data_IF_643841968395
#
_entry.id   IF_643841968395
#
_cell.length_a   1.000
_cell.length_b   1.000
_cell.length_c   1.000
_cell.angle_alpha   90.00
_cell.angle_beta   90.00
_cell.angle_gamma   90.00
#
_symmetry.space_group_name_H-M   'P 1'
#
loop_
_entity.id
_entity.type
_entity.pdbx_description
1 polymer ?
#
# COMPACT_ATOMS: atom_id res chain seq x y z
N UNK A 1 -29.21 6.88 -5.15
CA UNK A 1 -28.02 7.45 -4.17
C UNK A 1 -26.89 6.94 -5.31
N UNK A 2 -26.18 7.73 -5.96
CA UNK A 2 -24.86 7.49 -6.82
C UNK A 2 -23.67 7.06 -5.77
N UNK A 3 -23.02 6.27 -5.00
CA UNK A 3 -21.87 6.03 -4.83
C UNK A 3 -20.88 7.07 -5.29
N UNK A 4 -20.27 7.56 -4.12
CA UNK A 4 -19.28 8.83 -4.83
C UNK A 4 -18.24 7.84 -5.49
N UNK A 5 -17.52 8.51 -6.52
CA UNK A 5 -16.54 7.81 -6.98
C UNK A 5 -15.30 7.32 -6.17
N UNK A 6 -14.90 8.00 -5.36
CA UNK A 6 -13.91 7.73 -4.21
C UNK A 6 -13.93 6.70 -3.63
N UNK A 7 -15.21 6.52 -3.22
CA UNK A 7 -15.31 5.54 -2.52
C UNK A 7 -15.25 4.10 -3.49
N UNK A 8 -15.74 4.30 -4.46
CA UNK A 8 -15.62 2.90 -5.80
C UNK A 8 -14.50 2.55 -5.76
N UNK A 9 -13.53 3.92 -6.02
CA UNK A 9 -11.74 3.43 -6.30
C UNK A 9 -11.23 3.00 -4.90
N UNK A 10 -11.53 3.43 -4.04
CA UNK A 10 -11.36 2.34 -2.62
C UNK A 10 -11.51 1.63 -2.05
N UNK A 11 -12.89 1.16 -2.58
CA UNK A 11 -13.28 -0.84 -2.66
C UNK A 11 -12.72 -1.42 -3.49
N UNK A 12 -12.48 -1.00 -5.13
CA UNK A 12 -11.50 -1.54 -5.98
C UNK A 12 -10.32 -1.66 -5.33
N UNK A 13 -9.48 -0.99 -4.45
CA UNK A 13 -8.50 -1.45 -3.90
C UNK A 13 -8.49 -2.59 -2.95
N UNK A 14 -9.77 -2.04 -1.98
CA UNK A 14 -9.62 -3.10 -0.55
C UNK A 14 -9.84 -4.59 -1.34
N UNK A 15 -10.89 -4.76 -2.46
CA UNK A 15 -11.20 -6.02 -3.38
C UNK A 15 -9.71 -6.49 -4.06
N UNK A 16 -8.63 -5.57 -4.52
CA UNK A 16 -7.50 -5.95 -5.20
C UNK A 16 -6.74 -6.66 -3.87
N UNK A 17 -6.64 -6.43 -2.96
CA UNK A 17 -5.56 -6.60 -1.94
C UNK A 17 -6.17 -7.93 -1.06
N UNK A 18 -7.54 -8.52 -1.66
CA UNK A 18 -8.04 -9.63 -0.77
C UNK A 18 -6.88 -10.94 -1.65
N UNK A 19 -6.45 -10.78 -2.11
CA UNK A 19 -5.94 -11.72 -3.23
C UNK A 19 -4.83 -12.10 -2.47
N UNK A 20 -3.92 -11.32 -1.11
CA UNK A 20 -2.64 -11.17 -0.96
C UNK A 20 -3.38 -11.67 0.65
N UNK A 21 -1.86 -12.53 1.24
CA UNK A 21 -1.65 -12.88 2.75
C UNK A 21 -2.48 -12.06 3.38
N UNK A 22 -2.66 -12.63 4.61
CA UNK A 22 -3.41 -11.92 5.59
C UNK A 22 -2.99 -10.84 6.24
N UNK A 23 -1.77 -10.77 6.53
CA UNK A 23 -0.53 -9.88 6.69
C UNK A 23 -0.28 -8.65 5.91
N UNK A 24 -0.25 -8.95 5.05
CA UNK A 24 -0.06 -7.79 3.71
C UNK A 24 -1.48 -6.74 3.46
N UNK A 25 -2.45 -8.19 4.10
CA UNK A 25 -4.29 -7.35 3.86
C UNK A 25 -4.07 -6.45 5.06
N UNK A 26 -3.78 -6.63 6.30
CA UNK A 26 -4.04 -5.92 7.20
C UNK A 26 -3.08 -4.85 7.12
N UNK A 27 -1.71 -5.08 6.90
CA UNK A 27 -1.04 -3.53 6.72
C UNK A 27 -1.49 -2.60 5.74
N UNK A 28 -2.18 -2.91 4.63
CA UNK A 28 -2.50 -2.79 3.52
C UNK A 28 -4.07 -1.96 3.99
N UNK A 29 -4.81 -2.29 4.11
CA UNK A 29 -6.47 -1.97 5.47
C UNK A 29 -5.75 -0.77 5.97
N UNK A 30 -4.85 -0.67 7.27
CA UNK A 30 -4.46 0.16 8.09
C UNK A 30 -3.99 1.23 7.23
N UNK A 31 -3.26 0.96 6.27
CA UNK A 31 -2.42 1.86 5.62
C UNK A 31 -3.40 2.85 4.93
N UNK A 32 -4.98 2.21 4.40
CA UNK A 32 -5.63 2.83 3.56
C UNK A 32 -6.56 3.43 4.49
N UNK A 33 -6.85 3.11 5.41
CA UNK A 33 -8.16 3.42 6.85
C UNK A 33 -7.92 5.22 6.32
N UNK A 34 -6.87 5.27 6.85
CA UNK A 34 -6.66 6.93 7.15
C UNK A 34 -5.57 7.86 5.73
N UNK A 35 -5.79 7.12 4.80
CA UNK A 35 -5.02 7.79 3.71
C UNK A 35 -5.75 9.01 2.49
N UNK A 36 -4.87 10.15 2.94
CA UNK A 36 -5.42 11.48 2.45
C UNK A 36 -4.30 12.00 1.46
N UNK A 37 -4.58 12.89 0.34
CA UNK A 37 -3.87 13.52 -0.79
C UNK A 37 -2.79 14.06 -0.42
N UNK A 38 -2.20 14.62 1.05
CA UNK A 38 -1.26 14.91 1.64
C UNK A 38 -0.48 14.02 2.00
N UNK A 39 -0.93 12.61 2.62
CA UNK A 39 -0.11 11.83 3.35
C UNK A 39 0.78 10.79 2.36
N UNK A 40 2.33 11.24 2.93
CA UNK A 40 3.57 10.60 1.90
C UNK A 40 3.58 9.53 2.31
N UNK A 41 2.87 8.52 3.27
CA UNK A 41 3.26 7.14 3.19
C UNK A 41 2.91 6.47 4.30
N UNK A 42 3.04 5.53 5.29
CA UNK A 42 2.94 4.86 6.28
C UNK A 42 4.19 4.50 6.70
N UNK A 43 4.23 4.03 8.15
CA UNK A 43 5.11 3.79 8.89
C UNK A 43 5.15 2.42 9.60
N UNK A 44 5.92 1.65 9.50
CA UNK A 44 5.29 0.05 9.82
C UNK A 44 5.82 -0.19 10.85
N UNK A 45 5.96 -0.64 11.82
CA UNK A 45 6.36 -0.93 13.23
C UNK A 45 6.75 -2.81 12.58
N UNK A 46 8.24 -3.41 12.62
CA UNK A 46 8.27 -4.64 12.50
C UNK A 46 8.75 -5.16 13.78
N UNK A 47 7.39 -6.02 14.55
CA UNK A 47 7.63 -6.80 15.92
C UNK A 47 8.10 -7.96 15.93
N UNK A 48 8.83 -8.15 16.23
CA UNK A 48 9.90 -9.34 16.44
C UNK A 48 9.78 -10.38 15.29
N UNK A 49 10.59 -9.62 14.27
CA UNK A 49 11.15 -10.91 13.17
C UNK A 49 11.97 -11.77 14.03
N UNK A 50 11.88 -12.78 14.07
CA UNK A 50 12.70 -13.97 14.34
C UNK A 50 14.22 -13.64 14.20
N UNK A 51 14.78 -13.53 15.71
CA UNK A 51 16.30 -13.07 15.70
C UNK A 51 16.69 -14.07 14.74
N UNK A 52 16.45 -15.14 14.84
CA UNK A 52 17.93 -16.42 13.93
C UNK A 52 17.70 -15.99 12.37
N UNK A 53 16.81 -14.83 11.74
CA UNK A 53 17.34 -14.58 10.57
C UNK A 53 17.96 -12.72 10.39
N UNK A 54 19.43 -12.28 9.42
CA UNK A 54 19.74 -11.64 9.57
C UNK A 54 18.21 -10.42 9.10
N UNK A 55 18.39 -9.46 10.55
CA UNK A 55 16.94 -8.35 10.45
C UNK A 55 17.27 -7.64 8.88
N UNK A 56 18.10 -6.92 8.23
CA UNK A 56 18.34 -6.57 7.35
C UNK A 56 18.23 -6.91 6.12
N UNK A 57 18.38 -8.45 5.63
CA UNK A 57 17.77 -8.63 4.78
C UNK A 57 16.36 -9.20 5.08
N UNK A 58 15.96 -9.48 6.21
CA UNK A 58 14.23 -9.92 6.18
C UNK A 58 13.85 -8.13 6.09
N UNK A 59 13.82 -7.08 6.78
CA UNK A 59 13.62 -6.33 6.53
C UNK A 59 13.43 -5.64 5.09
N UNK A 60 14.52 -6.06 4.57
CA UNK A 60 14.83 -5.77 3.08
C UNK A 60 13.94 -6.27 2.21
N UNK A 61 13.97 -7.50 2.47
CA UNK A 61 12.52 -8.04 1.10
C UNK A 61 10.38 -7.98 1.62
N UNK A 62 10.94 -7.54 3.28
CA UNK A 62 9.30 -7.04 3.34
C UNK A 62 9.11 -5.99 2.92
N UNK A 63 10.25 -5.01 2.66
CA UNK A 63 10.01 -3.96 1.68
C UNK A 63 10.30 -3.79 0.46
N UNK A 64 10.62 -4.48 -0.67
CA UNK A 64 10.78 -5.34 -2.06
C UNK A 64 9.23 -6.11 -1.91
N UNK A 65 8.94 -6.67 -1.13
CA UNK A 65 7.34 -7.12 -1.32
C UNK A 65 6.03 -6.23 -1.44
N UNK A 66 6.22 -5.09 -0.24
CA UNK A 66 5.22 -3.90 -0.52
C UNK A 66 5.03 -3.32 -2.01
N UNK A 67 6.60 -2.78 -2.02
CA UNK A 67 7.10 -1.70 -3.37
C UNK A 67 6.65 -2.52 -4.89
N UNK A 68 6.94 -4.21 -4.85
CA UNK A 68 6.91 -5.11 -6.22
C UNK A 68 5.40 -5.59 -6.32
N UNK A 69 4.84 -5.53 -5.49
CA UNK A 69 3.11 -5.63 -5.33
C UNK A 69 2.45 -4.42 -5.98
N UNK A 70 2.30 -5.35 -7.34
CA UNK A 70 0.96 -4.62 -8.74
C UNK A 70 -0.14 -5.07 -8.12
N UNK A 71 -0.81 -3.86 -8.08
CA UNK A 71 -2.46 -4.24 -8.20
C UNK A 71 -3.11 -3.39 -9.57
N UNK A 72 -4.08 -4.21 -9.93
CA UNK A 72 -4.88 -3.93 -11.15
C UNK A 72 -6.06 -3.54 -10.85
N UNK A 73 -6.76 -2.12 -10.87
CA UNK A 73 -7.05 -1.23 -10.70
C UNK A 73 -8.40 -0.49 -11.88
N UNK A 74 -9.33 -0.62 -11.72
CA UNK A 74 -10.17 -0.46 -12.93
C UNK A 74 -11.27 0.76 -12.60
N UNK A 75 -11.15 1.93 -12.97
CA UNK A 75 -11.92 3.23 -12.53
C UNK A 75 -12.36 3.58 -14.12
N UNK A 76 -14.07 3.11 -14.27
CA UNK A 76 -14.76 3.06 -15.65
C UNK A 76 -14.02 2.74 -16.93
N UNK A 77 -13.40 3.04 -17.79
CA UNK A 77 -12.51 2.79 -19.01
C UNK A 77 -11.59 2.66 -18.66
N UNK A 78 -10.68 3.17 -17.57
CA UNK A 78 -9.39 3.58 -17.51
C UNK A 78 -9.08 2.07 -16.40
N UNK A 79 -7.95 0.98 -17.09
CA UNK A 79 -7.30 0.20 -16.29
C UNK A 79 -6.11 1.03 -15.77
N UNK A 80 -5.40 0.95 -14.50
CA UNK A 80 -4.39 1.06 -14.25
C UNK A 80 -3.61 0.22 -13.24
N UNK A 81 -2.45 -0.36 -13.75
CA UNK A 81 -1.60 -1.41 -12.82
C UNK A 81 -0.53 -0.33 -12.29
N UNK A 82 -0.56 -0.38 -11.27
CA UNK A 82 0.39 0.40 -10.48
C UNK A 82 0.76 -0.41 -8.61
N UNK A 83 1.80 -0.03 -8.01
CA UNK A 83 1.64 -0.41 -6.79
C UNK A 83 1.13 0.60 -6.03
N UNK A 84 1.16 -0.10 -4.60
CA UNK A 84 0.85 0.87 -3.40
C UNK A 84 2.07 1.68 -3.05
N UNK A 85 3.04 1.32 -2.87
CA UNK A 85 4.27 1.60 -2.87
C UNK A 85 5.40 1.98 -3.32
N UNK A 86 5.56 3.01 -3.81
CA UNK A 86 7.08 2.92 -4.51
C UNK A 86 8.54 3.17 -4.14
N UNK A 87 8.50 3.63 -3.05
CA UNK A 87 10.00 3.68 -2.19
C UNK A 87 9.65 3.07 -0.30
N UNK A 88 10.60 2.88 -0.17
CA UNK A 88 10.47 2.41 1.41
C UNK A 88 11.96 2.31 1.62
N UNK A 89 11.97 2.43 3.16
CA UNK A 89 13.35 2.81 4.26
C UNK A 89 13.16 2.20 5.39
N UNK A 90 14.61 1.79 5.97
CA UNK A 90 14.12 1.38 6.99
C UNK A 90 14.83 2.80 7.98
N UNK A 91 13.88 3.09 9.32
CA UNK A 91 14.17 4.16 10.56
C UNK A 91 14.27 3.47 11.49
N UNK A 92 15.31 2.90 12.13
CA UNK A 92 15.62 2.24 13.53
C UNK A 92 14.86 0.66 13.87
N UNK A 93 13.83 0.91 14.59
CA UNK A 93 13.07 -0.47 14.52
C UNK A 93 11.45 -0.78 13.61
N UNK A 94 11.46 0.13 12.39
CA UNK A 94 10.45 0.51 11.69
C UNK A 94 10.48 0.72 10.20
N UNK A 95 9.86 0.39 9.52
CA UNK A 95 9.86 0.24 8.00
C UNK A 95 8.91 1.71 7.22
N UNK A 96 9.36 2.98 7.41
CA UNK A 96 8.39 3.96 5.57
C UNK A 96 8.36 3.63 4.88
N UNK A 97 7.38 3.30 4.74
CA UNK A 97 7.18 3.30 2.64
C UNK A 97 5.83 4.61 2.39
N UNK A 98 6.55 4.73 1.17
CA UNK A 98 6.23 6.14 1.00
C UNK A 98 5.30 5.90 -0.05
N UNK A 99 3.87 6.51 -0.74
CA UNK A 99 2.57 6.00 -1.46
C UNK A 99 3.15 6.22 -3.00
N UNK A 100 2.68 5.22 -4.07
CA UNK A 100 3.16 5.53 -5.16
C UNK A 100 2.44 6.48 -5.58
N UNK A 101 2.74 7.73 -6.24
CA UNK A 101 1.88 8.72 -6.57
C UNK A 101 0.93 8.44 -7.61
N UNK A 102 1.15 7.33 -8.85
CA UNK A 102 0.01 7.20 -9.66
C UNK A 102 -0.77 6.52 -8.81
N UNK A 103 -0.80 5.88 -7.99
CA UNK A 103 -1.80 4.90 -6.97
C UNK A 103 -2.79 6.06 -6.11
N UNK A 104 -2.21 7.11 -5.79
CA UNK A 104 -2.98 8.42 -5.14
C UNK A 104 -3.67 8.97 -5.89
N UNK A 105 -3.08 9.38 -6.99
CA UNK A 105 -3.90 10.18 -7.93
C UNK A 105 -4.81 9.56 -8.79
N UNK A 106 -4.92 7.87 -8.53
CA UNK A 106 -5.96 7.21 -8.46
C UNK A 106 -7.05 7.28 -7.57
N UNK A 107 -6.69 7.07 -6.55
CA UNK A 107 -7.36 7.57 -5.03
C UNK A 107 -7.90 8.87 -5.19
N UNK A 108 -7.40 9.96 -5.62
CA UNK A 108 -7.40 11.59 -5.37
C UNK A 108 -7.43 12.24 -6.45
N UNK A 109 -8.29 11.77 -7.77
CA UNK A 109 -7.95 12.37 -8.78
C UNK A 109 -8.27 14.18 -8.63
N UNK A 110 -7.04 14.87 -9.45
CA UNK A 110 -7.40 16.39 -9.38
C UNK A 110 -9.05 16.48 -10.17
N UNK A 111 -9.89 17.22 -9.69
CA UNK A 111 -10.81 17.63 -10.24
C UNK A 111 -10.44 18.51 -11.04
#
# INVERSE_FOLDING_TARGET
>A
MGEMPDQLRLHQVLEAIKALSEEDQQVLRDALQNIRSETPGIIVQVIDMDEEENPEISMGALIHGFIDLNLSLTAGKTKLVTSVFHEGYRQDSTIRLLYNPRFKAFLFPLH
#
